data_IF_325085533865
#
_entry.id   IF_325085533865
#
_cell.length_a   1.000
_cell.length_b   1.000
_cell.length_c   1.000
_cell.angle_alpha   90.00
_cell.angle_beta   90.00
_cell.angle_gamma   90.00
#
_symmetry.space_group_name_H-M   'P 1'
#
loop_
_entity.id
_entity.type
_entity.pdbx_description
1 polymer ?
#
# COMPACT_ATOMS: atom_id res chain seq x y z
N UNK A 1 -26.86 2.69 -51.62
CA UNK A 1 -25.19 2.81 -51.02
C UNK A 1 -25.16 2.11 -49.80
N UNK A 2 -24.91 0.87 -50.16
CA UNK A 2 -24.40 -0.17 -48.94
C UNK A 2 -23.51 -0.23 -48.28
N UNK A 3 -23.89 0.30 -46.53
CA UNK A 3 -23.17 -0.29 -45.95
C UNK A 3 -23.22 -1.25 -45.07
N UNK A 4 -22.60 -2.31 -44.35
CA UNK A 4 -22.51 -2.97 -43.55
C UNK A 4 -21.13 -3.17 -43.12
N UNK A 5 -20.42 -3.67 -41.80
CA UNK A 5 -21.72 -3.43 -40.64
C UNK A 5 -20.25 -2.94 -39.74
N UNK A 6 -21.06 -3.05 -38.17
CA UNK A 6 -20.20 -2.09 -37.10
C UNK A 6 -19.54 -3.60 -36.40
N UNK A 7 -18.27 -3.79 -36.70
CA UNK A 7 -17.38 -4.68 -36.37
C UNK A 7 -16.13 -3.79 -35.86
N UNK A 8 -16.52 -2.98 -34.35
CA UNK A 8 -15.10 -3.06 -34.09
C UNK A 8 -15.44 -1.79 -32.56
N UNK A 9 -15.25 -2.63 -31.11
CA UNK A 9 -14.20 -3.14 -30.63
C UNK A 9 -14.70 -3.14 -28.77
N UNK A 10 -14.89 -4.90 -28.74
CA UNK A 10 -15.09 -4.88 -27.39
C UNK A 10 -13.98 -5.31 -27.17
N UNK A 11 -12.83 -4.36 -27.12
CA UNK A 11 -11.44 -4.87 -27.21
C UNK A 11 -10.88 -4.43 -25.14
N UNK A 12 -11.98 -3.78 -24.87
CA UNK A 12 -11.39 -3.39 -22.93
C UNK A 12 -12.34 -4.48 -22.09
N UNK A 13 -12.45 -5.61 -22.26
CA UNK A 13 -12.65 -6.83 -22.00
C UNK A 13 -11.49 -8.20 -21.85
N UNK A 14 -10.64 -8.00 -21.46
CA UNK A 14 -9.40 -8.24 -21.46
C UNK A 14 -8.36 -7.64 -20.79
N UNK A 15 -8.31 -8.14 -18.82
CA UNK A 15 -7.23 -8.44 -18.56
C UNK A 15 -7.78 -8.65 -17.26
N UNK A 16 -9.44 -9.42 -16.98
CA UNK A 16 -9.15 -9.57 -15.37
C UNK A 16 -9.20 -11.06 -15.52
N UNK A 17 -8.12 -11.44 -15.56
CA UNK A 17 -7.16 -13.00 -15.08
C UNK A 17 -6.37 -12.77 -13.83
N UNK A 18 -7.00 -13.18 -13.20
CA UNK A 18 -6.43 -13.58 -11.49
C UNK A 18 -5.39 -13.28 -11.18
N UNK A 19 -5.05 -12.09 -11.12
CA UNK A 19 -4.22 -11.92 -10.30
C UNK A 19 -4.40 -12.06 -9.07
N UNK A 20 -3.78 -13.09 -8.10
CA UNK A 20 -3.80 -13.06 -6.83
C UNK A 20 -3.58 -11.55 -6.04
N UNK A 21 -4.77 -11.53 -5.55
CA UNK A 21 -4.53 -10.10 -4.42
C UNK A 21 -2.74 -9.99 -3.65
N UNK A 22 -1.97 -9.74 -3.69
CA UNK A 22 -0.81 -9.78 -3.23
C UNK A 22 -0.83 -9.17 -1.98
N UNK A 23 -1.69 -8.22 -1.19
CA UNK A 23 -2.17 -7.40 -0.84
C UNK A 23 -2.78 -8.07 0.32
N UNK A 24 -3.68 -9.11 0.25
CA UNK A 24 -4.29 -9.41 0.84
C UNK A 24 -3.62 -10.35 1.91
N UNK A 25 -2.08 -10.60 1.83
CA UNK A 25 -1.42 -10.87 2.63
C UNK A 25 -0.95 -10.41 3.73
N UNK A 26 -1.14 -8.67 3.40
CA UNK A 26 -1.18 -8.17 4.79
C UNK A 26 -2.54 -8.19 6.26
N UNK A 27 -2.54 -8.82 6.96
CA UNK A 27 -3.68 -8.71 7.64
C UNK A 27 -4.08 -6.80 8.15
N UNK A 28 -3.16 -6.00 8.55
CA UNK A 28 -3.67 -4.84 8.41
C UNK A 28 -2.42 -3.52 7.44
N UNK A 29 -2.95 -2.90 6.76
CA UNK A 29 -2.35 -1.57 6.13
C UNK A 29 -2.50 -0.12 6.65
N UNK A 30 -1.14 0.51 7.36
CA UNK A 30 -1.54 2.27 8.02
C UNK A 30 -0.99 2.76 7.03
N UNK A 31 -1.69 3.70 7.00
CA UNK A 31 -0.31 5.21 6.48
C UNK A 31 -0.58 6.08 7.54
N UNK A 32 0.95 6.37 7.95
CA UNK A 32 1.00 7.31 8.30
C UNK A 32 1.15 8.88 8.17
N UNK A 33 0.17 9.68 8.52
CA UNK A 33 0.49 10.65 8.29
C UNK A 33 0.68 11.77 9.56
N UNK A 34 0.58 13.09 9.26
CA UNK A 34 0.74 14.46 10.04
C UNK A 34 -0.63 15.39 9.68
N UNK A 35 -1.90 15.46 11.07
CA UNK A 35 -3.14 16.20 10.82
C UNK A 35 -2.81 17.57 10.20
N UNK A 36 -1.97 18.08 9.91
CA UNK A 36 -1.31 19.69 9.00
C UNK A 36 -1.45 19.10 7.53
N UNK A 37 -1.12 17.56 7.40
CA UNK A 37 -0.69 17.36 6.17
C UNK A 37 -1.56 16.97 5.12
N UNK A 38 -2.47 17.75 4.77
CA UNK A 38 -3.95 17.00 3.88
C UNK A 38 -3.48 16.44 2.94
N UNK A 39 -2.47 17.67 2.22
CA UNK A 39 -1.83 17.29 1.08
C UNK A 39 -1.08 16.39 0.32
N UNK A 40 -0.61 15.55 1.72
CA UNK A 40 0.14 14.40 1.29
C UNK A 40 -0.67 13.40 1.54
N UNK A 41 -1.96 13.51 2.09
CA UNK A 41 -2.88 12.46 2.35
C UNK A 41 -3.52 12.26 1.02
N UNK A 42 -3.92 13.53 0.62
CA UNK A 42 -4.71 13.05 -0.95
C UNK A 42 -3.70 12.45 -1.60
N UNK A 43 -2.70 12.78 -1.83
CA UNK A 43 -1.65 12.45 -3.13
C UNK A 43 -1.10 10.94 -2.81
N UNK A 44 -1.31 10.47 -1.56
CA UNK A 44 -0.87 9.29 -1.25
C UNK A 44 -2.21 8.32 -1.54
N UNK A 45 -3.68 8.93 -0.98
CA UNK A 45 -4.54 8.23 -1.70
C UNK A 45 -4.96 7.86 -2.76
N UNK A 46 -4.24 8.91 -4.06
CA UNK A 46 -4.52 8.32 -5.50
C UNK A 46 -3.45 7.71 -5.51
N UNK A 47 -2.12 7.25 -4.65
CA UNK A 47 -1.39 6.21 -5.08
C UNK A 47 -1.74 5.37 -4.85
N UNK A 48 -2.05 4.66 -4.08
CA UNK A 48 -3.09 3.54 -3.08
C UNK A 48 -4.16 3.24 -4.38
N UNK A 49 -4.62 4.08 -4.78
CA UNK A 49 -5.65 4.10 -5.56
C UNK A 49 -5.48 3.26 -6.84
N UNK A 50 -4.30 3.70 -7.53
CA UNK A 50 -3.36 3.44 -8.79
C UNK A 50 -2.86 1.85 -8.39
N UNK A 51 -2.72 1.39 -7.35
CA UNK A 51 -2.17 -0.07 -7.28
C UNK A 51 -3.55 -1.03 -6.37
N UNK A 52 -4.88 -0.33 -6.29
CA UNK A 52 -6.11 -1.22 -5.99
C UNK A 52 -5.54 -1.69 -4.19
N UNK A 53 -5.21 -0.63 -3.39
CA UNK A 53 -4.54 -1.18 -2.67
C UNK A 53 -5.84 -0.07 -1.21
N UNK A 54 -6.23 1.21 -2.06
CA UNK A 54 -6.92 2.37 -1.03
C UNK A 54 -7.52 1.81 -0.02
N UNK A 55 -8.80 0.96 -0.80
CA UNK A 55 -10.26 0.28 0.86
C UNK A 55 -9.37 -0.68 1.71
N UNK A 56 -7.97 -1.00 1.93
CA UNK A 56 -7.19 -1.77 2.71
C UNK A 56 -6.63 -0.55 3.94
N UNK A 57 -6.45 0.56 3.56
CA UNK A 57 -5.31 1.14 4.52
C UNK A 57 -6.07 1.93 5.03
N UNK A 58 -5.86 1.56 6.15
CA UNK A 58 -6.37 2.42 7.45
C UNK A 58 -5.47 3.74 7.67
N UNK A 59 -5.59 4.90 7.46
CA UNK A 59 -5.15 6.45 7.78
C UNK A 59 -5.14 6.67 9.21
N UNK A 60 -3.60 6.62 9.86
CA UNK A 60 -3.40 6.97 11.34
C UNK A 60 -2.82 8.51 11.18
N UNK A 61 -3.79 9.38 11.57
CA UNK A 61 -3.58 10.47 11.68
C UNK A 61 -2.73 10.93 13.27
N UNK A 62 -1.68 11.22 12.96
CA UNK A 62 -0.72 11.75 14.18
C UNK A 62 -0.30 13.91 14.18
N UNK A 63 -0.10 13.77 15.45
CA UNK A 63 0.31 15.66 15.74
C UNK A 63 1.88 15.58 15.42
N UNK A 64 2.71 16.32 14.93
CA UNK A 64 3.80 16.57 14.33
C UNK A 64 4.48 16.50 16.58
N UNK A 65 5.13 15.73 16.20
CA UNK A 65 6.50 15.83 17.81
C UNK A 65 7.11 17.52 17.75
N UNK A 66 6.41 17.84 18.76
CA UNK A 66 7.15 19.48 19.40
C UNK A 66 8.57 19.21 19.11
N UNK A 67 9.41 18.67 19.50
CA UNK A 67 10.62 18.97 19.72
C UNK A 67 11.58 17.62 18.99
N UNK A 68 11.41 16.91 18.61
CA UNK A 68 12.23 15.72 18.12
C UNK A 68 11.14 15.19 17.32
N UNK A 69 11.37 14.68 15.99
CA UNK A 69 11.37 14.38 15.10
C UNK A 69 11.05 12.62 15.17
N UNK A 70 12.23 11.85 14.86
CA UNK A 70 12.51 10.95 15.30
C UNK A 70 11.78 10.19 16.48
N UNK A 71 11.36 10.95 17.60
CA UNK A 71 10.72 10.22 18.31
C UNK A 71 9.51 10.17 17.71
N UNK A 72 8.80 11.13 17.32
CA UNK A 72 7.53 11.25 16.21
C UNK A 72 6.96 9.91 15.73
N UNK A 73 8.10 9.46 14.56
CA UNK A 73 8.41 8.54 13.41
C UNK A 73 8.62 7.48 14.78
N UNK A 74 9.43 7.16 15.14
CA UNK A 74 9.09 5.68 16.32
C UNK A 74 7.71 5.81 17.41
N UNK A 75 7.10 6.79 17.68
CA UNK A 75 6.15 6.92 18.42
C UNK A 75 4.79 6.47 17.47
N UNK A 76 4.82 6.99 16.52
CA UNK A 76 3.96 6.60 15.41
C UNK A 76 3.38 5.26 15.00
N UNK A 77 5.11 4.62 14.67
CA UNK A 77 4.85 3.45 14.34
C UNK A 77 4.78 2.50 15.16
N UNK A 78 5.42 2.43 15.65
CA UNK A 78 4.62 1.72 17.60
C UNK A 78 3.28 1.50 17.81
N UNK A 79 2.87 2.93 17.56
CA UNK A 79 1.37 3.00 17.62
C UNK A 79 0.59 1.79 16.80
N UNK A 80 0.84 1.91 15.35
CA UNK A 80 0.54 1.22 13.94
C UNK A 80 0.69 -0.14 14.61
N UNK A 81 1.89 -0.63 15.08
CA UNK A 81 2.46 -1.99 15.97
C UNK A 81 1.58 -2.52 16.56
N UNK A 82 1.23 -1.85 17.55
CA UNK A 82 0.29 -2.17 18.66
C UNK A 82 -1.12 -2.20 18.93
N UNK A 83 -1.88 -1.63 17.38
CA UNK A 83 -2.90 -1.36 17.21
C UNK A 83 -3.36 -2.41 15.92
N UNK A 84 -1.98 -2.76 15.40
CA UNK A 84 -2.31 -4.14 14.63
C UNK A 84 -2.47 -5.68 15.42
N UNK A 85 -1.72 -5.14 16.49
CA UNK A 85 -1.37 -6.64 17.51
C UNK A 85 -3.16 -6.84 18.37
N UNK A 86 -3.51 -5.81 18.50
CA UNK A 86 -4.63 -5.54 19.31
C UNK A 86 -6.03 -5.56 18.34
N UNK A 87 -5.22 -6.03 16.84
CA UNK A 87 -6.62 -6.81 15.83
C UNK A 87 -6.42 -7.76 15.87
N UNK A 88 -5.24 -8.62 16.31
CA UNK A 88 -4.83 -9.86 16.42
C UNK A 88 -4.29 -9.88 14.84
N UNK A 89 -3.59 -8.96 14.20
CA UNK A 89 -3.05 -8.89 12.72
C UNK A 89 -1.73 -9.66 13.22
N UNK A 90 -1.06 -10.55 12.35
CA UNK A 90 0.36 -11.26 12.20
C UNK A 90 0.75 -10.41 11.62
N UNK A 91 0.45 -10.57 10.30
CA UNK A 91 1.47 -9.20 9.43
C UNK A 91 0.84 -7.84 8.94
N UNK A 92 1.38 -6.92 9.84
CA UNK A 92 1.28 -5.20 9.51
C UNK A 92 2.13 -4.94 8.55
N UNK A 93 1.76 -3.76 7.67
CA UNK A 93 1.76 -3.20 6.48
C UNK A 93 2.19 -1.54 7.23
N UNK A 94 2.92 -0.82 6.70
CA UNK A 94 3.31 0.44 7.50
C UNK A 94 3.56 1.32 6.61
N UNK A 95 3.02 2.51 5.34
CA UNK A 95 3.50 3.45 4.36
C UNK A 95 3.31 4.43 5.76
N UNK A 96 4.26 5.40 4.69
CA UNK A 96 4.14 7.08 5.22
C UNK A 96 3.64 7.82 4.00
N UNK A 97 2.99 8.64 4.47
CA UNK A 97 2.08 9.85 3.76
C UNK A 97 3.00 10.60 1.95
N UNK A 98 4.11 10.31 2.03
CA UNK A 98 4.90 10.00 0.77
C UNK A 98 5.34 8.95 0.23
N UNK A 99 4.47 8.34 0.22
CA UNK A 99 4.52 6.74 -0.61
C UNK A 99 4.34 7.35 -1.97
N UNK A 100 4.89 6.75 -2.81
CA UNK A 100 4.88 6.63 -4.16
C UNK A 100 5.08 5.76 -4.90
N UNK A 101 4.37 5.01 -6.29
CA UNK A 101 4.49 3.59 -6.51
C UNK A 101 4.70 4.17 -7.90
N UNK A 102 5.65 3.45 -8.33
CA UNK A 102 6.28 3.63 -9.90
C UNK A 102 6.81 2.15 -10.17
N UNK A 103 6.03 1.75 -11.10
CA UNK A 103 6.69 0.64 -12.30
C UNK A 103 6.45 -0.50 -11.14
N UNK A 104 5.31 -0.55 -10.50
CA UNK A 104 4.92 -1.94 -9.65
C UNK A 104 4.62 -3.24 -10.41
N UNK A 105 5.68 -3.47 -9.76
CA UNK A 105 5.71 -5.52 -10.58
C UNK A 105 4.93 -6.24 -9.63
N UNK A 106 3.58 -6.28 -9.99
CA UNK A 106 2.73 -7.51 -9.13
C UNK A 106 3.30 -8.56 -8.99
N UNK A 107 3.71 -9.21 -10.18
CA UNK A 107 4.37 -10.34 -10.38
C UNK A 107 5.53 -11.03 -8.62
N UNK A 108 6.25 -9.85 -9.22
CA UNK A 108 7.33 -9.60 -8.42
C UNK A 108 7.31 -9.43 -6.51
N UNK A 109 5.76 -8.78 -6.32
CA UNK A 109 5.54 -8.83 -5.01
C UNK A 109 4.67 -9.86 -4.77
N UNK A 110 3.99 -10.66 -5.85
CA UNK A 110 3.37 -11.92 -5.45
C UNK A 110 4.70 -13.20 -5.04
N UNK A 111 5.59 -12.86 -5.31
CA UNK A 111 6.75 -14.04 -5.60
C UNK A 111 7.19 -13.93 -3.80
N UNK A 112 7.35 -12.04 -3.67
CA UNK A 112 7.79 -11.77 -2.18
C UNK A 112 6.81 -12.10 -1.32
N UNK A 113 5.93 -11.78 -1.25
CA UNK A 113 4.54 -12.43 -0.75
C UNK A 113 4.38 -14.42 -0.35
N UNK A 114 4.75 -14.83 -1.12
CA UNK A 114 5.02 -16.62 -1.52
C UNK A 114 6.00 -16.34 -0.43
N UNK A 115 7.22 -16.13 -0.76
CA UNK A 115 8.64 -16.47 -0.01
C UNK A 115 8.30 -16.20 1.53
N UNK A 116 7.69 -15.12 1.71
CA UNK A 116 7.62 -14.76 3.30
C UNK A 116 6.60 -15.90 4.09
N UNK A 117 5.74 -16.15 3.04
CA UNK A 117 4.82 -17.40 3.57
C UNK A 117 5.29 -18.56 4.25
N UNK A 118 6.26 -18.89 3.08
CA UNK A 118 6.93 -20.46 3.05
C UNK A 118 8.56 -20.49 4.24
N UNK A 119 8.87 -18.82 4.91
CA UNK A 119 9.70 -18.73 5.59
C UNK A 119 8.85 -18.23 6.70
N UNK A 120 8.73 -19.18 7.98
CA UNK A 120 8.06 -18.45 9.06
C UNK A 120 9.23 -17.68 10.15
N UNK A 121 10.65 -17.55 10.08
CA UNK A 121 11.42 -17.04 10.46
C UNK A 121 11.70 -15.30 9.98
N UNK A 122 10.99 -14.49 10.57
CA UNK A 122 11.48 -13.00 9.74
C UNK A 122 10.57 -12.14 10.60
N UNK A 123 11.05 -10.86 11.06
CA UNK A 123 10.08 -10.00 11.85
C UNK A 123 10.83 -8.68 11.12
N UNK A 124 10.98 -8.51 9.38
CA UNK A 124 10.74 -7.46 9.07
C UNK A 124 11.09 -7.26 7.40
N UNK A 125 10.21 -6.89 6.90
CA UNK A 125 10.22 -6.68 5.12
C UNK A 125 10.21 -5.34 5.09
N UNK A 126 10.68 -4.95 4.28
CA UNK A 126 10.90 -3.60 3.46
C UNK A 126 10.68 -3.37 2.23
N UNK A 127 9.66 -2.57 2.27
CA UNK A 127 8.90 -2.12 0.72
C UNK A 127 10.16 -0.54 0.20
N UNK A 128 10.38 -1.36 -1.58
CA UNK A 128 10.90 0.11 -1.53
C UNK A 128 12.23 1.01 -0.94
N UNK A 129 12.91 1.79 -1.85
CA UNK A 129 14.09 2.40 -1.18
C UNK A 129 13.86 3.73 -1.40
N UNK A 130 15.30 4.55 -0.85
CA UNK A 130 15.16 6.30 -1.34
C UNK A 130 15.72 6.67 -3.01
N UNK A 131 14.48 7.05 -3.45
CA UNK A 131 15.08 7.58 -5.06
C UNK A 131 15.61 8.86 -4.94
N UNK A 132 16.43 9.35 -5.94
CA UNK A 132 16.29 10.73 -5.77
C UNK A 132 15.49 11.33 -7.18
N UNK A 133 14.00 11.77 -6.50
CA UNK A 133 13.27 12.78 -6.05
C UNK A 133 13.34 13.59 -7.02
#
# INVERSE_FOLDING_TARGET
MYTQPARQSTINKINSVNQTDSWAFFDKVYCISIDDRRDRREQARKQFAEVGLLERVEFVIVKKHPENREKGIVQSHMHCLKKGLKAGARRILIFEDDVFFQGVDAPALHEACAFLHHRTKWNGFFLGGITSG
#
